data_IF_399201019925
#
_entry.id   IF_399201019925
#
_cell.length_a   1.000
_cell.length_b   1.000
_cell.length_c   1.000
_cell.angle_alpha   90.00
_cell.angle_beta   90.00
_cell.angle_gamma   90.00
#
_symmetry.space_group_name_H-M   'P 1'
#
loop_
_entity.id
_entity.type
_entity.pdbx_description
1 polymer ?
#
# COMPACT_ATOMS: atom_id res chain seq x y z
N UNK A 1 -15.38 -1.50 8.93
CA UNK A 1 -13.95 -0.62 9.39
C UNK A 1 -13.51 -0.37 8.36
N UNK A 2 -13.26 1.21 8.05
CA UNK A 2 -12.45 1.77 7.05
C UNK A 2 -11.14 2.50 7.65
N UNK A 3 -9.83 2.09 7.48
CA UNK A 3 -8.97 3.20 7.88
C UNK A 3 -7.54 3.71 6.56
N UNK A 4 -8.23 5.21 6.50
CA UNK A 4 -7.38 5.44 4.97
C UNK A 4 -6.54 6.61 5.19
N UNK A 5 -5.39 6.58 4.78
CA UNK A 5 -4.32 7.57 4.49
C UNK A 5 -4.40 8.62 2.99
N UNK A 6 -3.34 9.25 2.95
CA UNK A 6 -3.27 10.48 1.39
C UNK A 6 -2.84 8.83 0.56
N UNK A 7 -2.33 7.76 1.24
CA UNK A 7 -2.25 6.34 -0.04
C UNK A 7 -2.17 4.89 0.45
N UNK A 8 -2.80 4.71 1.80
CA UNK A 8 -2.82 3.42 1.98
C UNK A 8 -4.49 3.81 2.02
N UNK A 9 -5.80 2.70 2.06
CA UNK A 9 -6.74 2.15 2.39
C UNK A 9 -6.94 0.95 2.78
N UNK A 10 -7.33 0.73 3.97
CA UNK A 10 -7.39 -0.45 4.35
C UNK A 10 -8.80 -0.40 5.00
N UNK A 11 -9.75 -1.86 4.48
CA UNK A 11 -10.65 -2.05 4.79
C UNK A 11 -11.02 -3.62 5.36
N UNK A 12 -12.13 -3.79 6.06
CA UNK A 12 -12.33 -4.99 6.61
C UNK A 12 -13.69 -5.41 6.04
N UNK A 13 -13.63 -6.17 5.67
CA UNK A 13 -15.35 -6.88 4.38
C UNK A 13 -15.52 -8.16 4.82
N UNK A 14 -16.69 -8.36 6.08
CA UNK A 14 -17.36 -9.43 5.96
C UNK A 14 -18.32 -9.68 5.48
N UNK A 15 -18.69 -10.98 4.80
CA UNK A 15 -19.61 -10.83 3.68
C UNK A 15 -20.96 -11.64 4.13
N UNK A 16 -21.98 -11.04 4.03
CA UNK A 16 -23.77 -11.28 4.40
C UNK A 16 -23.72 -12.66 4.04
N UNK A 17 -23.34 -13.02 2.76
CA UNK A 17 -23.94 -14.23 2.44
C UNK A 17 -23.27 -15.11 2.93
N UNK A 18 -22.10 -15.22 3.19
CA UNK A 18 -21.40 -16.31 3.89
C UNK A 18 -20.46 -15.45 5.28
N UNK A 19 -20.96 -15.54 6.40
CA UNK A 19 -20.17 -14.43 7.59
C UNK A 19 -19.17 -15.23 7.92
N UNK A 20 -18.70 -16.35 7.65
CA UNK A 20 -17.67 -17.18 8.36
C UNK A 20 -16.52 -16.78 7.22
N UNK A 21 -16.70 -15.41 6.79
CA UNK A 21 -15.62 -15.06 5.60
C UNK A 21 -15.56 -13.58 5.79
N UNK A 22 -14.00 -13.25 6.14
CA UNK A 22 -13.79 -11.72 7.07
C UNK A 22 -12.38 -11.57 5.60
N UNK A 23 -12.09 -10.80 5.02
CA UNK A 23 -11.03 -10.48 4.45
C UNK A 23 -10.59 -9.11 4.83
N UNK A 24 -9.14 -8.46 4.78
CA UNK A 24 -8.96 -7.05 5.01
C UNK A 24 -8.70 -7.14 3.55
N UNK A 25 -8.93 -5.88 2.99
CA UNK A 25 -8.59 -5.71 1.48
C UNK A 25 -7.99 -4.12 2.00
N UNK A 26 -6.78 -3.76 0.98
CA UNK A 26 -5.89 -2.92 0.99
C UNK A 26 -5.21 -2.49 -0.26
N UNK A 27 -5.84 -1.53 -0.23
CA UNK A 27 -5.25 -0.30 -1.60
C UNK A 27 -4.08 0.48 -1.58
N UNK A 28 -3.33 0.19 -2.18
CA UNK A 28 -2.23 1.28 -1.55
C UNK A 28 -2.16 2.21 -3.42
N UNK A 29 -1.65 3.17 -3.26
CA UNK A 29 -2.08 4.65 -3.98
C UNK A 29 -0.68 4.87 -4.11
N UNK A 30 0.62 4.91 -4.99
CA UNK A 30 1.61 5.37 -5.04
C UNK A 30 2.10 7.17 -5.34
N UNK A 31 2.98 7.32 -4.19
CA UNK A 31 3.22 8.89 -3.91
C UNK A 31 3.16 9.76 -5.00
N UNK A 32 2.08 10.67 -5.79
CA UNK A 32 2.00 11.49 -6.62
C UNK A 32 2.89 12.39 -7.03
N UNK A 33 3.88 12.59 -8.34
CA UNK A 33 4.88 13.45 -8.14
C UNK A 33 5.31 13.75 -9.56
N UNK A 34 5.32 15.73 -10.20
CA UNK A 34 5.61 15.57 -11.83
C UNK A 34 7.04 15.91 -10.98
N UNK A 35 7.91 15.55 -11.82
CA UNK A 35 9.26 16.60 -11.67
C UNK A 35 10.13 16.23 -13.10
N UNK A 36 9.66 17.66 -13.39
CA UNK A 36 10.36 18.15 -14.64
C UNK A 36 11.59 17.78 -14.71
N UNK A 37 12.22 17.25 -15.63
CA UNK A 37 13.92 17.36 -15.95
C UNK A 37 14.24 18.41 -16.20
N UNK A 38 15.26 19.15 -15.93
CA UNK A 38 15.85 20.71 -16.24
C UNK A 38 17.18 20.61 -16.24
N UNK A 39 17.86 21.39 -16.97
CA UNK A 39 19.49 21.47 -17.15
C UNK A 39 19.78 23.01 -17.50
N UNK A 40 20.40 23.57 -16.58
CA UNK A 40 21.21 22.63 -15.55
C UNK A 40 20.22 22.59 -14.30
N UNK A 41 20.40 21.68 -13.67
CA UNK A 41 19.68 21.41 -12.49
C UNK A 41 20.02 21.99 -11.17
N UNK A 42 18.79 22.60 -10.42
CA UNK A 42 19.41 22.78 -9.39
C UNK A 42 19.53 22.16 -8.06
N UNK A 43 20.56 21.99 -6.57
CA UNK A 43 20.65 21.20 -6.11
C UNK A 43 18.82 21.45 -5.22
N UNK A 44 18.15 21.80 -5.16
CA UNK A 44 16.84 21.72 -4.73
C UNK A 44 15.99 20.85 -5.66
N UNK A 45 15.66 20.12 -6.62
CA UNK A 45 15.22 19.67 -7.50
C UNK A 45 15.71 18.06 -7.96
N UNK A 46 17.24 18.26 -7.38
CA UNK A 46 17.84 16.75 -7.35
C UNK A 46 17.43 15.87 -5.87
N UNK A 47 17.39 17.22 -4.99
CA UNK A 47 17.00 16.37 -3.67
C UNK A 47 15.62 16.18 -3.49
N UNK A 48 14.70 16.82 -4.16
CA UNK A 48 13.18 16.32 -4.07
C UNK A 48 13.15 15.26 -5.05
N UNK A 49 13.46 14.98 -6.39
CA UNK A 49 13.88 13.95 -7.24
C UNK A 49 14.28 12.95 -6.11
N UNK A 50 15.33 12.59 -5.60
CA UNK A 50 15.82 11.79 -4.27
C UNK A 50 14.61 11.52 -3.63
N UNK A 51 13.56 12.56 -2.84
CA UNK A 51 13.30 12.46 -1.67
C UNK A 51 11.81 11.45 -2.16
N UNK A 52 11.51 12.05 -3.64
CA UNK A 52 10.14 10.68 -4.10
C UNK A 52 10.72 9.64 -4.48
N UNK A 53 12.20 9.31 -5.25
CA UNK A 53 12.25 7.68 -5.22
C UNK A 53 12.69 7.05 -3.86
N UNK A 54 12.86 7.86 -2.91
CA UNK A 54 13.14 7.12 -1.49
C UNK A 54 11.55 6.75 -0.94
N UNK A 55 10.74 7.82 -1.10
CA UNK A 55 9.42 7.26 -0.44
C UNK A 55 8.73 6.59 -1.31
N UNK A 56 9.09 6.24 -2.62
CA UNK A 56 8.27 4.75 -3.70
C UNK A 56 8.98 3.53 -3.51
N UNK A 57 10.10 3.34 -2.97
CA UNK A 57 10.69 1.93 -2.36
C UNK A 57 10.37 1.98 -1.17
N UNK A 58 9.97 2.55 -0.04
CA UNK A 58 9.19 2.57 1.00
C UNK A 58 7.86 1.99 1.13
N UNK A 59 7.16 2.28 0.00
CA UNK A 59 5.53 1.56 -0.49
C UNK A 59 5.74 0.70 -0.75
N UNK A 60 6.57 0.50 -2.10
CA UNK A 60 7.21 -1.19 -2.75
C UNK A 60 7.28 -1.83 -1.41
N UNK A 61 8.28 -1.34 -0.71
CA UNK A 61 9.11 -2.26 0.57
C UNK A 61 8.00 -2.76 1.43
N UNK A 62 6.72 -2.17 1.14
CA UNK A 62 5.29 -2.28 1.89
C UNK A 62 4.38 -3.25 1.62
N UNK A 63 4.93 -2.66 0.02
CA UNK A 63 3.71 -4.23 -0.59
C UNK A 63 4.34 -5.66 -0.44
N UNK A 64 5.72 -5.60 -0.91
CA UNK A 64 6.44 -6.61 -0.30
C UNK A 64 6.15 -7.44 1.18
N UNK A 65 5.78 -6.56 2.17
CA UNK A 65 5.84 -6.91 3.17
C UNK A 65 4.18 -7.33 3.67
N UNK A 66 3.33 -7.01 2.86
CA UNK A 66 2.07 -7.89 3.29
C UNK A 66 2.19 -9.10 1.76
N UNK A 67 2.79 -9.01 1.16
CA UNK A 67 2.86 -10.38 0.83
C UNK A 67 3.32 -11.18 1.35
N UNK A 68 4.50 -11.05 2.36
CA UNK A 68 5.24 -11.80 3.09
C UNK A 68 4.32 -12.12 4.22
N UNK A 69 3.24 -11.34 4.48
CA UNK A 69 2.17 -11.96 5.37
C UNK A 69 1.10 -12.54 4.97
N UNK A 70 1.08 -13.09 3.63
CA UNK A 70 0.38 -13.80 2.90
C UNK A 70 -0.65 -13.01 2.59
N UNK A 71 -0.70 -11.95 2.31
CA UNK A 71 -1.76 -11.11 1.35
C UNK A 71 -1.69 -11.58 -0.36
N UNK A 72 -2.91 -11.86 -1.10
CA UNK A 72 -2.47 -11.59 -2.33
C UNK A 72 -2.67 -10.40 -2.76
N UNK A 73 -1.40 -10.33 -3.74
CA UNK A 73 -1.22 -8.71 -4.74
C UNK A 73 -1.93 -9.04 -5.98
N UNK A 74 -2.43 -7.78 -6.15
CA UNK A 74 -2.60 -7.54 -7.65
C UNK A 74 -2.76 -6.35 -7.98
N UNK A 75 -2.75 -5.54 -9.48
CA UNK A 75 -3.69 -4.53 -9.45
C UNK A 75 -4.21 -3.77 -10.18
N UNK A 76 -4.93 -3.37 -9.95
CA UNK A 76 -6.42 -2.58 -10.35
C UNK A 76 -6.55 -1.81 -11.28
N UNK A 77 -5.79 -0.98 -11.81
CA UNK A 77 -6.02 -0.22 -12.86
C UNK A 77 -4.32 -0.03 -13.13
N UNK A 78 -4.45 0.28 -14.98
CA UNK A 78 -3.15 0.58 -15.56
C UNK A 78 -2.78 1.95 -14.93
N UNK A 79 -2.91 3.06 -14.00
CA UNK A 79 -3.06 4.16 -13.53
C UNK A 79 -1.94 3.58 -12.19
N UNK A 80 -1.47 2.02 -11.88
CA UNK A 80 -0.99 1.28 -10.53
C UNK A 80 -1.28 1.54 -9.25
N UNK A 81 -2.69 2.22 -8.96
CA UNK A 81 -3.31 1.07 -8.14
C UNK A 81 -3.23 0.14 -7.56
N UNK A 82 -2.32 -0.22 -6.63
CA UNK A 82 -2.05 -2.07 -5.65
C UNK A 82 -3.43 -2.65 -5.26
N UNK A 83 -3.48 -3.33 -5.28
CA UNK A 83 -4.54 -4.40 -4.40
C UNK A 83 -3.87 -5.31 -3.92
N UNK A 84 -3.88 -5.33 -2.26
CA UNK A 84 -3.73 -6.89 -0.85
C UNK A 84 -4.98 -7.09 -0.74
N UNK A 85 -5.02 -8.78 -0.66
CA UNK A 85 -6.28 -9.34 -0.05
C UNK A 85 -5.67 -10.42 1.07
N UNK A 86 -6.62 -10.45 2.13
CA UNK A 86 -5.92 -11.97 3.00
C UNK A 86 -7.22 -12.09 3.09
N UNK A 87 -7.41 -13.43 3.26
CA UNK A 87 -8.57 -14.28 3.71
C UNK A 87 -8.61 -14.71 5.55
N UNK A 88 -9.41 -13.73 6.09
CA UNK A 88 -9.15 -14.64 7.48
C UNK A 88 -9.44 -15.76 8.19
N UNK A 89 -8.77 -16.91 8.22
CA UNK A 89 -9.56 -17.62 8.98
C UNK A 89 -9.69 -18.20 10.51
N UNK A 90 -8.81 -17.60 11.11
CA UNK A 90 -8.90 -17.31 12.39
C UNK A 90 -8.39 -16.06 12.97
N UNK A 91 -8.70 -15.63 14.39
CA UNK A 91 -8.31 -14.63 14.79
C UNK A 91 -6.60 -14.35 14.63
N UNK A 92 -6.47 -12.71 14.26
CA UNK A 92 -5.18 -12.42 13.75
C UNK A 92 -4.54 -11.86 14.84
N UNK A 93 -3.37 -12.83 14.42
CA UNK A 93 -2.17 -12.24 15.69
C UNK A 93 -1.68 -11.10 15.51
N UNK A 94 -0.95 -10.46 16.61
CA UNK A 94 -0.91 -9.16 16.87
C UNK A 94 0.15 -8.68 15.32
N UNK A 95 1.02 -9.55 15.18
CA UNK A 95 1.97 -9.39 14.31
C UNK A 95 1.22 -9.08 12.39
N UNK A 96 -0.22 -8.65 12.15
CA UNK A 96 -0.85 -9.15 11.39
C UNK A 96 -0.84 -7.25 11.57
N UNK A 97 -0.53 -6.99 12.75
CA UNK A 97 -1.46 -5.37 12.88
C UNK A 97 -0.23 -4.67 12.51
N UNK A 98 1.00 -5.28 12.85
CA UNK A 98 2.85 -4.64 12.60
C UNK A 98 2.63 -4.39 11.43
N UNK A 99 2.27 -5.25 10.42
CA UNK A 99 2.47 -5.64 9.03
C UNK A 99 1.58 -4.75 8.61
N UNK A 100 0.06 -4.05 8.53
CA UNK A 100 -0.87 -3.26 8.42
C UNK A 100 -0.16 -1.79 8.35
N UNK A 101 0.45 -1.37 9.31
CA UNK A 101 0.97 -0.14 9.35
C UNK A 101 1.62 0.39 8.13
N UNK A 102 1.10 1.95 8.11
CA UNK A 102 1.64 1.80 6.82
C UNK A 102 3.39 2.72 6.87
N UNK A 103 4.17 2.69 5.59
CA UNK A 103 5.29 3.33 5.92
C UNK A 103 5.34 5.06 6.55
#
# INVERSE_FOLDING_TARGET
MLVETAWVKVLVVRYQVAPKICTIEIEVSLPNCIIEPTFPSNATKKEEARKFINSNLDHLKYLLRLQEAGFALGILSTEGIWSAVLKIKRDPGLELFNTLLPP
#
